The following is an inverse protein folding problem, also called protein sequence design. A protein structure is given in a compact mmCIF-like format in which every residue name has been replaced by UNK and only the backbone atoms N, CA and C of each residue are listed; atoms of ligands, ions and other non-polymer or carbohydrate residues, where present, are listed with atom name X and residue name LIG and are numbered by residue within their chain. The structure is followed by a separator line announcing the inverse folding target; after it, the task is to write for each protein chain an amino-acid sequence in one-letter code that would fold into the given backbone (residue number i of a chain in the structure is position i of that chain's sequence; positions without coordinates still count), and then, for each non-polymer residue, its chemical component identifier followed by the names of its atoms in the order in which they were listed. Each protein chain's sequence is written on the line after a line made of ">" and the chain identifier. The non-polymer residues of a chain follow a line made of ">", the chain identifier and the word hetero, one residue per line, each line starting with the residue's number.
data_IF_158189941755
#
_entry.id   IF_158189941755
#
_cell.length_a   1.000
_cell.length_b   1.000
_cell.length_c   1.000
_cell.angle_alpha   90.00
_cell.angle_beta   90.00
_cell.angle_gamma   90.00
#
_symmetry.space_group_name_H-M   'P 1'
#
loop_
_entity.id
_entity.type
_entity.pdbx_description
1 polymer ?
#
# COMPACT_ATOMS: atom_id res chain seq x y z
N UNK A 1 -11.08 -5.70 -2.42
CA UNK A 1 -10.21 -6.12 -1.09
C UNK A 1 -8.91 -5.24 -1.25
N UNK A 2 -8.61 -4.50 0.25
CA UNK A 2 -6.98 -3.85 -0.54
C UNK A 2 -6.27 -4.54 0.99
N UNK A 3 -4.84 -4.38 0.58
CA UNK A 3 -3.95 -5.18 1.75
C UNK A 3 -3.19 -4.10 1.91
N UNK A 4 -2.76 -4.09 3.17
CA UNK A 4 -1.69 -3.37 4.51
C UNK A 4 -0.59 -3.79 4.20
N UNK A 5 0.05 -3.60 3.87
CA UNK A 5 1.72 -4.42 3.92
C UNK A 5 2.78 -3.81 5.18
N UNK A 6 2.45 -4.11 6.12
CA UNK A 6 3.17 -2.97 7.40
C UNK A 6 4.43 -3.97 7.74
N UNK A 7 5.57 -2.90 6.98
CA UNK A 7 7.20 -3.63 7.33
C UNK A 7 7.36 -3.39 8.52
N UNK A 8 7.11 -2.62 9.28
CA UNK A 8 7.63 -2.00 11.12
C UNK A 8 6.17 -2.17 11.84
N UNK A 9 6.55 -2.70 12.70
CA UNK A 9 5.88 -2.82 13.88
C UNK A 9 5.30 -1.38 14.82
N UNK A 10 6.40 -0.58 14.60
CA UNK A 10 6.01 0.65 15.23
C UNK A 10 5.12 1.77 14.28
N UNK A 11 4.71 1.30 12.79
CA UNK A 11 3.52 1.90 12.39
C UNK A 11 2.35 1.16 12.49
N UNK A 12 2.21 0.20 13.08
CA UNK A 12 0.82 -0.05 13.60
C UNK A 12 -0.21 0.45 14.10
N UNK A 13 0.04 1.47 14.48
CA UNK A 13 -1.02 2.49 14.88
C UNK A 13 -1.56 2.90 13.60
N UNK A 14 -0.46 3.39 12.44
CA UNK A 14 -0.88 3.90 11.35
C UNK A 14 -1.81 3.01 10.63
N UNK A 15 -1.46 1.96 10.49
CA UNK A 15 -2.64 0.66 9.79
C UNK A 15 -3.55 0.47 10.34
N UNK A 16 -4.07 0.34 11.89
CA UNK A 16 -4.96 0.32 11.85
C UNK A 16 -5.95 1.24 12.15
N UNK A 17 -5.20 2.95 12.10
CA UNK A 17 -6.30 3.53 11.34
C UNK A 17 -6.92 3.76 10.09
N UNK A 18 -5.66 3.41 9.03
CA UNK A 18 -6.34 3.49 7.81
C UNK A 18 -7.03 2.12 7.69
N UNK A 19 -6.96 1.17 8.37
CA UNK A 19 -7.74 0.05 8.10
C UNK A 19 -9.05 0.26 8.44
N UNK A 20 -9.26 1.09 9.57
CA UNK A 20 -10.69 1.62 10.06
C UNK A 20 -11.37 2.37 9.43
N UNK A 21 -10.47 3.20 8.48
CA UNK A 21 -11.37 4.17 7.77
C UNK A 21 -11.40 3.72 5.94
N UNK A 22 -10.71 2.58 5.94
CA UNK A 22 -10.80 2.03 4.55
C UNK A 22 -11.61 0.86 4.61
N UNK A 23 -12.54 0.68 3.79
CA UNK A 23 -13.41 0.00 3.69
C UNK A 23 -12.54 -1.07 3.21
N UNK A 24 -13.17 -2.76 3.38
CA UNK A 24 -12.58 -4.25 3.18
C UNK A 24 -10.69 -4.65 3.06
N UNK A 25 -10.48 -3.74 4.22
CA UNK A 25 -8.78 -3.81 4.39
C UNK A 25 -8.59 -4.69 5.11
N UNK A 26 -7.33 -5.17 5.08
CA UNK A 26 -6.90 -6.42 5.52
C UNK A 26 -5.36 -5.64 5.80
N UNK A 27 -4.77 -6.38 7.29
CA UNK A 27 -3.21 -5.74 7.12
C UNK A 27 -2.44 -7.44 7.36
N UNK A 28 -1.15 -7.06 6.64
CA UNK A 28 -0.60 -8.56 6.44
C UNK A 28 1.27 -7.58 7.06
N UNK A 29 1.96 -8.72 7.83
CA UNK A 29 2.80 -8.05 8.77
C UNK A 29 4.10 -9.67 9.00
N UNK A 30 5.14 -9.15 9.29
CA UNK A 30 5.51 -10.58 9.58
C UNK A 30 5.57 -10.59 11.36
N UNK A 31 5.37 -9.70 11.92
CA UNK A 31 5.27 -9.55 13.51
C UNK A 31 3.97 -10.26 13.35
N UNK A 32 3.54 -10.66 14.58
CA UNK A 32 2.37 -11.47 15.38
C UNK A 32 1.64 -10.17 16.05
N UNK A 33 0.68 -9.88 15.36
CA UNK A 33 -0.01 -8.48 15.74
C UNK A 33 -1.20 -8.61 16.01
N UNK A 34 -2.35 -8.59 17.08
CA UNK A 34 -3.67 -8.22 17.19
C UNK A 34 -4.47 -7.92 15.60
N UNK A 35 -5.31 -8.58 15.29
CA UNK A 35 -5.91 -7.85 14.18
C UNK A 35 -5.28 -7.96 12.88
N UNK A 36 -4.05 -8.34 12.71
CA UNK A 36 -3.59 -8.79 11.81
C UNK A 36 -3.13 -10.14 11.00
N UNK A 37 -2.86 -10.13 10.27
CA UNK A 37 -2.64 -11.73 9.21
C UNK A 37 -0.83 -11.79 8.96
N UNK A 38 -0.09 -12.38 9.80
CA UNK A 38 1.39 -12.99 9.84
C UNK A 38 1.28 -13.45 8.38
N UNK A 39 2.54 -13.06 8.31
CA UNK A 39 2.99 -14.10 7.05
C UNK A 39 4.50 -13.61 7.21
N UNK A 40 5.35 -15.05 6.39
CA UNK A 40 6.54 -15.13 6.29
C UNK A 40 7.67 -14.09 6.06
N UNK A 41 7.05 -13.49 4.91
CA UNK A 41 8.14 -12.52 4.33
C UNK A 41 7.12 -11.95 3.55
N UNK A 42 7.42 -10.36 3.75
CA UNK A 42 6.41 -9.17 2.51
C UNK A 42 6.94 -9.46 1.00
N UNK A 43 8.38 -8.94 1.16
CA UNK A 43 8.21 -9.73 -0.49
C UNK A 43 7.93 -10.90 -1.05
N UNK A 44 7.87 -12.36 -0.51
CA UNK A 44 7.28 -13.44 -1.26
C UNK A 44 5.53 -13.55 -1.11
N UNK A 45 5.21 -13.24 -0.50
CA UNK A 45 3.75 -12.26 -0.20
C UNK A 45 2.96 -11.48 -1.28
N UNK A 46 4.14 -10.76 -1.33
CA UNK A 46 3.42 -9.50 -2.48
C UNK A 46 3.97 -10.54 -4.02
N UNK A 47 4.77 -11.30 -4.06
CA UNK A 47 4.98 -12.10 -5.53
C UNK A 47 3.86 -13.05 -5.23
N UNK A 48 3.43 -13.51 -4.71
CA UNK A 48 2.85 -14.75 -4.85
C UNK A 48 0.75 -13.60 -4.89
N UNK A 49 0.76 -12.94 -4.15
CA UNK A 49 -0.36 -12.62 -3.98
C UNK A 49 -0.85 -11.20 -5.00
N UNK A 50 0.13 -10.43 -5.78
CA UNK A 50 0.08 -9.17 -6.18
C UNK A 50 -0.95 -8.92 -6.72
N UNK A 51 -1.60 -9.88 -7.75
CA UNK A 51 -3.23 -9.80 -8.02
C UNK A 51 -4.32 -10.11 -7.70
N UNK A 52 -4.68 -10.57 -6.30
CA UNK A 52 -5.34 -10.53 -5.74
C UNK A 52 -6.03 -9.47 -5.14
N UNK A 53 -5.44 -8.91 -4.90
CA UNK A 53 -5.86 -7.16 -4.58
C UNK A 53 -6.22 -6.62 -5.57
N UNK A 54 -7.17 -5.51 -4.94
CA UNK A 54 -7.56 -4.23 -5.62
C UNK A 54 -6.49 -3.07 -5.59
N UNK A 55 -6.20 -2.88 -4.23
CA UNK A 55 -5.18 -1.90 -3.90
C UNK A 55 -4.19 -2.82 -3.18
N UNK A 56 -2.87 -2.35 -3.24
CA UNK A 56 -1.90 -2.33 -2.15
C UNK A 56 -1.00 -1.07 -1.36
N UNK A 57 -1.49 -1.14 -0.24
CA UNK A 57 -1.03 0.21 0.45
C UNK A 57 0.68 -0.49 1.57
N UNK A 58 1.30 -0.13 1.25
CA UNK A 58 2.59 -0.64 1.46
C UNK A 58 3.02 0.93 2.71
N UNK A 59 3.41 0.47 3.88
CA UNK A 59 3.78 0.92 4.65
C UNK A 59 5.22 0.96 5.65
N UNK A 60 6.03 1.88 4.65
CA UNK A 60 7.51 1.52 4.74
C UNK A 60 8.26 2.07 3.98
N UNK A 61 9.94 1.80 4.10
CA UNK A 61 10.42 2.46 3.03
C UNK A 61 10.10 2.24 1.68
N UNK A 62 10.05 3.12 0.40
CA UNK A 62 9.68 3.32 -0.70
C UNK A 62 10.78 2.06 -1.57
N UNK A 63 12.05 2.28 -0.98
CA UNK A 63 12.88 0.98 -1.87
C UNK A 63 12.12 0.20 -1.47
N UNK A 64 12.19 -0.49 -0.77
CA UNK A 64 11.42 -1.98 -0.39
C UNK A 64 10.20 -2.43 -0.70
N UNK A 65 9.19 -1.41 -1.03
CA UNK A 65 8.31 -1.46 -1.71
C UNK A 65 8.21 -1.50 -3.29
N UNK A 66 9.43 -0.78 -3.88
CA UNK A 66 9.67 -0.92 -5.34
C UNK A 66 10.09 -1.67 -5.63
N UNK A 67 11.44 -2.72 -4.65
CA UNK A 67 12.10 -4.11 -4.91
C UNK A 67 10.91 -5.03 -4.94
N UNK A 68 10.15 -4.88 -4.03
CA UNK A 68 8.90 -6.14 -3.85
C UNK A 68 8.33 -6.27 -4.68
N UNK A 69 7.70 -5.24 -5.78
CA UNK A 69 6.81 -4.85 -6.51
C UNK A 69 7.46 -5.21 -8.02
N UNK A 70 8.58 -5.06 -8.42
CA UNK A 70 8.91 -4.97 -9.64
C UNK A 70 8.75 -6.23 -10.34
N UNK A 71 9.20 -7.07 -10.07
CA UNK A 71 9.08 -8.49 -10.52
C UNK A 71 7.07 -8.93 -11.06
N UNK A 72 6.76 -7.86 -10.34
CA UNK A 72 5.12 -8.49 -10.79
C UNK A 72 3.87 -7.12 -11.62
N UNK A 73 5.13 -6.08 -11.96
CA UNK A 73 4.33 -5.33 -12.99
C UNK A 73 4.25 -5.60 -14.02
N UNK A 74 3.09 -5.61 -14.86
CA UNK A 74 2.67 -6.14 -16.17
C UNK A 74 2.04 -4.92 -16.81
N UNK A 75 1.17 -4.13 -16.19
CA UNK A 75 0.34 -3.01 -17.36
C UNK A 75 -0.69 -2.44 -16.00
N UNK A 76 -0.85 -1.30 -16.51
CA UNK A 76 -2.19 -0.37 -15.54
C UNK A 76 -2.91 -1.08 -15.43
N UNK A 77 -3.31 -1.87 -16.21
CA UNK A 77 -4.91 -2.52 -16.67
C UNK A 77 -4.78 -3.35 -15.35
N UNK A 78 -4.26 -4.27 -15.62
CA UNK A 78 -4.10 -5.42 -14.90
C UNK A 78 -3.87 -4.83 -13.50
N UNK A 79 -2.76 -4.20 -13.23
CA UNK A 79 -1.81 -4.01 -11.62
C UNK A 79 -3.09 -3.92 -10.93
N UNK A 80 -2.72 -3.94 -9.52
CA UNK A 80 -3.01 -3.30 -8.56
C UNK A 80 -2.70 -1.53 -8.90
N UNK A 81 -3.35 -0.97 -7.47
CA UNK A 81 -3.35 0.32 -7.67
C UNK A 81 -2.21 0.03 -5.94
N UNK A 82 -1.16 0.54 -6.51
CA UNK A 82 -0.33 0.74 -5.07
C UNK A 82 0.48 2.12 -4.56
N UNK A 83 0.18 2.02 -3.00
CA UNK A 83 0.25 3.32 -2.86
C UNK A 83 1.20 2.79 -1.25
N UNK A 84 2.39 3.91 -1.14
CA UNK A 84 3.71 3.62 -0.35
C UNK A 84 2.77 4.44 0.63
N UNK A 85 3.49 4.58 1.31
CA UNK A 85 3.15 5.38 2.78
C UNK A 85 4.38 5.42 3.56
N UNK A 86 5.08 6.18 3.73
CA UNK A 86 6.31 6.55 4.85
C UNK A 86 5.90 5.99 6.30
N UNK A 87 6.89 5.37 7.20
CA UNK A 87 6.72 4.62 8.23
C UNK A 87 6.43 5.17 9.68
N UNK A 88 6.73 7.12 9.13
CA UNK A 88 6.54 7.89 10.36
C UNK A 88 5.36 8.30 10.09
N UNK A 89 4.03 8.19 8.74
CA UNK A 89 2.93 9.12 8.32
C UNK A 89 3.29 10.14 7.75
N UNK A 90 4.39 10.26 7.31
CA UNK A 90 4.63 12.02 6.66
C UNK A 90 3.87 12.08 5.24
N UNK A 91 4.04 10.97 4.71
CA UNK A 91 3.77 10.91 2.91
C UNK A 91 3.41 10.03 2.86
N UNK A 92 2.74 10.44 1.53
CA UNK A 92 1.90 9.10 0.93
C UNK A 92 2.08 9.41 -0.70
N UNK A 93 2.81 8.28 -1.24
CA UNK A 93 2.91 8.45 -2.50
C UNK A 93 2.13 7.28 -3.19
N UNK A 94 1.57 7.86 -4.75
CA UNK A 94 1.42 7.14 -5.69
C UNK A 94 2.24 6.25 -6.46
N UNK A 95 2.11 5.02 -6.31
CA UNK A 95 3.25 4.28 -6.75
C UNK A 95 3.01 3.64 -8.41
N UNK A 96 2.07 2.87 -8.42
CA UNK A 96 1.66 1.63 -9.81
C UNK A 96 -0.14 2.09 -9.90
N UNK A 97 -0.21 2.66 -11.51
CA UNK A 97 -1.55 2.64 -11.53
C UNK A 97 -2.13 3.55 -11.08
N UNK A 98 -1.72 4.86 -11.12
CA UNK A 98 -2.19 6.52 -10.82
C UNK A 98 -3.61 6.40 -11.26
N UNK A 99 -4.13 6.69 -12.37
CA UNK A 99 -5.16 6.93 -13.00
C UNK A 99 -6.43 5.69 -13.55
N UNK A 100 -5.77 4.44 -13.68
CA UNK A 100 -6.84 3.67 -14.04
C UNK A 100 -7.14 2.72 -13.13
N UNK A 101 -6.03 2.25 -11.59
CA UNK A 101 -6.15 1.15 -10.96
C UNK A 101 -6.70 2.25 -9.84
N UNK A 102 -6.65 3.44 -9.90
CA UNK A 102 -7.42 4.19 -8.58
C UNK A 102 -6.37 4.87 -7.51
N UNK A 103 -4.45 4.84 -7.54
CA UNK A 103 -4.06 4.68 -6.61
C UNK A 103 -3.80 6.41 -6.55
N UNK A 104 -4.12 7.24 -7.32
CA UNK A 104 -3.85 9.02 -7.09
C UNK A 104 -5.16 9.30 -5.94
N UNK A 105 -6.47 8.65 -6.51
CA UNK A 105 -7.81 8.71 -5.85
C UNK A 105 -7.05 8.11 -4.14
N UNK A 106 -6.92 6.95 -4.10
CA UNK A 106 -6.37 6.37 -2.96
C UNK A 106 -5.29 7.14 -2.17
N UNK A 107 -4.29 7.37 -2.43
CA UNK A 107 -3.52 8.34 -1.96
C UNK A 107 -4.06 9.84 -1.09
N UNK A 108 -5.30 10.59 -2.58
CA UNK A 108 -5.78 11.54 -2.04
C UNK A 108 -6.59 11.26 -0.39
N UNK A 109 -7.32 10.11 -0.47
CA UNK A 109 -7.89 9.11 0.52
C UNK A 109 -7.42 9.04 1.85
N UNK A 110 -5.85 8.75 1.87
CA UNK A 110 -5.22 8.62 2.63
C UNK A 110 -4.53 9.84 3.27
N UNK A 111 -4.22 10.52 2.42
CA UNK A 111 -3.80 11.96 3.02
C UNK A 111 -4.63 12.94 3.71
N UNK A 112 -5.94 12.71 2.90
CA UNK A 112 -7.23 13.35 4.19
C UNK A 112 -7.24 12.73 5.41
N UNK A 113 -6.97 11.14 5.51
CA UNK A 113 -6.97 10.94 7.01
C UNK A 113 -6.19 11.27 7.56
N UNK A 114 -4.69 11.11 7.79
CA UNK A 114 -3.98 11.13 7.99
C UNK A 114 -3.27 12.53 8.14
N UNK A 115 -3.58 13.11 7.40
CA UNK A 115 -2.76 14.76 7.22
C UNK A 115 -1.48 14.87 6.60
N UNK A 116 -1.38 13.40 5.82
CA UNK A 116 0.43 13.44 5.23
C UNK A 116 0.50 14.56 4.03
N UNK A 117 1.52 14.83 3.44
CA UNK A 117 1.76 15.28 2.02
C UNK A 117 1.89 14.15 1.23
N UNK A 118 1.26 14.21 0.08
CA UNK A 118 0.48 13.76 -0.63
C UNK A 118 1.56 13.52 -2.27
N UNK A 119 1.74 13.09 -2.89
CA UNK A 119 2.38 12.85 -4.27
C UNK A 119 1.94 11.73 -5.01
N UNK A 120 1.11 12.43 -6.25
CA UNK A 120 0.29 11.44 -7.43
C UNK A 120 0.88 11.60 -8.55
N UNK A 121 0.32 10.85 -9.75
CA UNK A 121 1.05 11.39 -10.67
C UNK A 121 -0.33 12.13 -11.52
N UNK A 122 1.10 13.30 -12.50
CA UNK A 122 0.45 14.61 -12.76
C UNK A 122 0.05 13.78 -14.28
N UNK A 123 -0.16 13.32 -14.57
CA UNK A 123 -0.73 12.57 -16.05
C UNK A 123 -1.13 11.49 -16.35
N UNK A 124 -2.73 11.28 -16.99
CA UNK A 124 -3.12 10.70 -17.11
C UNK A 124 -2.65 9.18 -17.33
N UNK A 125 -1.27 9.24 -18.20
CA UNK A 125 -0.33 8.05 -19.32
C UNK A 125 0.20 7.31 -17.78
N UNK A 126 0.40 6.89 -17.11
CA UNK A 126 1.15 6.80 -16.03
C UNK A 126 0.51 5.02 -15.60
#
# INVERSE_FOLDING_TARGET
>A
MKAIILISEASLPLAKTLQRELPDTLIYTKNECEGCISITSCHRFIEEHFNDFDSIIFIGAMGICVRSIAGCIKNKYKDPAVVCVDSTGRFVISVLSGHVGGANELTRHIAAITGCLLYTSPSPRD
#
